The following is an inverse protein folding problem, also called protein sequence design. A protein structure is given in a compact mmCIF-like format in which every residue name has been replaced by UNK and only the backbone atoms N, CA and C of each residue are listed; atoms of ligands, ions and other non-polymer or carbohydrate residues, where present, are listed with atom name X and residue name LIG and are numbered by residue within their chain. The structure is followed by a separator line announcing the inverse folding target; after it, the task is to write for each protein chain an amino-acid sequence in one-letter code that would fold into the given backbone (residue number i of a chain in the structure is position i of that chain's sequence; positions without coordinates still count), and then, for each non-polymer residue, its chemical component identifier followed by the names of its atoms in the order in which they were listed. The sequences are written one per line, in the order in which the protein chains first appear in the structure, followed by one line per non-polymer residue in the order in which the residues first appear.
data_IF_675898627271
#
_entry.id   IF_675898627271
#
_cell.length_a   1.000
_cell.length_b   1.000
_cell.length_c   1.000
_cell.angle_alpha   90.00
_cell.angle_beta   90.00
_cell.angle_gamma   90.00
#
_symmetry.space_group_name_H-M   'P 1'
#
loop_
_entity.id
_entity.type
_entity.pdbx_description
1 polymer ?
#
# COMPACT_ATOMS: atom_id res chain seq x y z
N UNK A 1 -15.61 -7.19 -20.70
CA UNK A 1 -15.87 -8.60 -20.89
C UNK A 1 -16.65 -8.94 -19.78
N UNK A 2 -17.33 -9.79 -19.74
CA UNK A 2 -18.45 -10.64 -19.35
C UNK A 2 -17.89 -11.62 -18.12
N UNK A 3 -17.37 -11.58 -16.85
CA UNK A 3 -16.76 -12.26 -16.16
C UNK A 3 -17.53 -13.48 -15.47
N UNK A 4 -16.48 -14.72 -15.84
CA UNK A 4 -17.13 -15.69 -16.43
C UNK A 4 -15.97 -17.07 -15.44
N UNK A 5 -16.04 -16.45 -13.71
CA UNK A 5 -15.65 -16.87 -12.72
C UNK A 5 -15.66 -16.17 -11.65
N UNK A 6 -16.19 -17.15 -10.70
CA UNK A 6 -16.70 -16.13 -8.99
C UNK A 6 -15.43 -16.79 -8.57
N UNK A 7 -15.10 -16.62 -7.28
CA UNK A 7 -14.04 -16.51 -5.98
C UNK A 7 -15.55 -16.80 -4.99
N UNK A 8 -15.42 -17.45 -4.61
CA UNK A 8 -15.96 -18.36 -3.62
C UNK A 8 -15.21 -18.59 -2.07
N UNK A 9 -15.74 -17.72 -1.23
CA UNK A 9 -14.92 -17.43 0.26
C UNK A 9 -15.92 -17.45 1.57
N UNK A 10 -16.33 -19.58 2.00
CA UNK A 10 -17.30 -19.38 3.06
C UNK A 10 -16.85 -18.71 3.95
N UNK A 11 -17.65 -18.49 5.05
CA UNK A 11 -17.31 -17.64 6.32
C UNK A 11 -18.36 -18.01 7.27
N UNK A 12 -18.48 -20.07 7.59
CA UNK A 12 -19.53 -20.67 8.49
C UNK A 12 -19.90 -19.61 9.88
N UNK A 13 -18.66 -19.22 10.37
CA UNK A 13 -18.64 -18.85 11.58
C UNK A 13 -19.41 -17.25 12.05
N UNK A 14 -19.87 -16.60 10.36
CA UNK A 14 -20.43 -15.61 10.35
C UNK A 14 -21.86 -16.00 9.69
N UNK A 15 -22.02 -17.14 8.99
CA UNK A 15 -23.20 -17.19 8.49
C UNK A 15 -23.13 -17.13 7.03
N UNK A 16 -22.50 -16.53 6.47
CA UNK A 16 -22.41 -16.07 5.14
C UNK A 16 -20.96 -16.59 4.31
N UNK A 17 -21.08 -15.80 3.10
CA UNK A 17 -20.28 -16.46 1.57
C UNK A 17 -19.34 -14.67 1.26
N UNK A 18 -18.12 -14.88 1.16
CA UNK A 18 -18.00 -13.60 0.28
C UNK A 18 -18.14 -13.97 -1.29
N UNK A 19 -18.53 -13.60 -1.96
CA UNK A 19 -18.76 -13.22 -3.61
C UNK A 19 -17.46 -12.56 -4.11
N UNK A 20 -16.61 -12.66 -5.42
CA UNK A 20 -15.98 -11.46 -6.07
C UNK A 20 -15.80 -11.92 -7.28
N UNK A 21 -15.99 -11.15 -8.42
CA UNK A 21 -16.02 -11.65 -9.55
C UNK A 21 -14.72 -11.85 -9.67
N UNK A 22 -13.87 -12.75 -10.89
CA UNK A 22 -12.18 -12.72 -11.06
C UNK A 22 -12.12 -12.56 -12.52
N UNK A 23 -11.36 -12.09 -12.99
CA UNK A 23 -11.33 -11.09 -14.12
C UNK A 23 -10.03 -12.16 -14.96
N UNK A 24 -8.95 -12.55 -14.08
CA UNK A 24 -7.52 -13.29 -14.30
C UNK A 24 -7.52 -14.09 -12.77
N UNK A 25 -6.81 -15.18 -13.27
CA UNK A 25 -5.44 -15.61 -12.48
C UNK A 25 -4.46 -15.71 -12.98
N UNK A 26 -3.26 -15.52 -11.95
CA UNK A 26 -2.02 -15.29 -12.30
C UNK A 26 -1.42 -16.76 -11.93
N UNK A 27 -0.01 -16.80 -11.79
CA UNK A 27 0.64 -17.89 -11.30
C UNK A 27 0.36 -17.53 -9.41
N UNK A 28 0.92 -18.51 -8.43
CA UNK A 28 0.92 -18.52 -6.82
C UNK A 28 -0.52 -17.80 -6.51
N UNK A 29 -1.60 -17.73 -6.98
CA UNK A 29 -2.97 -17.77 -6.46
C UNK A 29 -3.32 -16.27 -6.42
N UNK A 30 -2.63 -15.19 -7.44
CA UNK A 30 -2.69 -14.14 -7.57
C UNK A 30 -4.06 -13.76 -8.70
N UNK A 31 -5.09 -13.45 -7.86
CA UNK A 31 -6.33 -12.92 -8.87
C UNK A 31 -6.28 -11.62 -8.65
N UNK A 32 -7.09 -11.49 -10.13
CA UNK A 32 -7.20 -9.76 -11.10
C UNK A 32 -8.96 -10.49 -10.51
N UNK A 33 -9.02 -9.69 -9.26
CA UNK A 33 -10.75 -9.11 -8.71
C UNK A 33 -11.20 -8.43 -9.57
N UNK A 34 -12.39 -8.43 -10.36
CA UNK A 34 -13.50 -7.30 -10.96
C UNK A 34 -15.09 -7.34 -10.60
N UNK A 35 -15.23 -6.01 -10.09
CA UNK A 35 -16.36 -5.67 -9.79
C UNK A 35 -16.42 -5.67 -8.16
N UNK A 36 -17.76 -5.10 -7.74
CA UNK A 36 -17.90 -5.35 -6.16
C UNK A 36 -17.75 -6.82 -5.59
N UNK A 37 -17.22 -6.45 -4.19
CA UNK A 37 -17.10 -8.04 -3.29
C UNK A 37 -18.24 -8.02 -2.59
N UNK A 38 -19.22 -9.12 -2.74
CA UNK A 38 -20.28 -9.50 -2.07
C UNK A 38 -20.46 -9.74 -0.98
N UNK A 39 -21.02 -9.75 0.02
CA UNK A 39 -21.88 -10.69 1.40
C UNK A 39 -22.92 -11.48 1.21
N UNK A 40 -23.07 -12.76 0.79
CA UNK A 40 -24.36 -13.47 0.91
C UNK A 40 -24.54 -14.60 2.36
N UNK A 41 -25.84 -14.06 2.46
CA UNK A 41 -26.21 -14.88 4.05
C UNK A 41 -26.34 -16.39 3.64
N UNK A 42 -26.16 -17.00 4.25
CA UNK A 42 -26.25 -18.45 4.25
C UNK A 42 -27.52 -19.22 4.46
N UNK A 43 -27.75 -18.53 5.49
CA UNK A 43 -29.52 -18.43 6.33
C UNK A 43 -30.21 -17.75 5.37
N UNK A 44 -30.66 -18.02 4.63
CA UNK A 44 -32.56 -17.99 3.87
C UNK A 44 -33.54 -18.72 5.26
N UNK A 45 -33.88 -18.10 5.59
CA UNK A 45 -35.19 -18.46 6.18
C UNK A 45 -36.16 -18.46 5.14
N UNK A 46 -36.88 -19.30 4.60
CA UNK A 46 -37.66 -20.52 3.69
C UNK A 46 -38.68 -19.63 3.22
N UNK A 47 -38.15 -18.14 2.56
CA UNK A 47 -38.69 -17.73 1.23
C UNK A 47 -38.19 -18.36 0.18
N UNK A 48 -38.97 -18.65 -1.15
CA UNK A 48 -38.51 -19.28 -2.02
C UNK A 48 -38.11 -18.44 -3.23
N UNK A 49 -38.62 -16.97 -3.05
CA UNK A 49 -37.79 -15.69 -3.74
C UNK A 49 -36.29 -15.43 -3.81
N UNK A 50 -35.61 -15.40 -4.95
CA UNK A 50 -34.30 -15.08 -5.36
C UNK A 50 -33.91 -14.76 -4.20
N UNK A 51 -33.00 -14.30 -3.53
CA UNK A 51 -32.16 -13.25 -2.61
C UNK A 51 -32.02 -12.56 -3.57
N UNK A 52 -32.50 -11.32 -3.45
CA UNK A 52 -31.96 -9.99 -4.13
C UNK A 52 -30.77 -9.82 -3.61
N UNK A 53 -30.62 -9.71 -2.29
CA UNK A 53 -29.77 -9.34 -1.23
C UNK A 53 -28.48 -9.40 -0.74
N UNK A 54 -27.54 -9.79 -1.93
CA UNK A 54 -26.35 -9.58 -1.81
C UNK A 54 -25.46 -8.61 -1.63
N UNK A 55 -25.42 -8.05 0.15
CA UNK A 55 -24.91 -7.14 0.26
C UNK A 55 -23.58 -6.83 -0.54
N UNK A 56 -23.51 -5.37 -0.75
CA UNK A 56 -22.05 -4.88 -1.66
C UNK A 56 -21.44 -4.24 -0.66
N UNK A 57 -19.98 -4.84 -0.16
CA UNK A 57 -18.85 -4.50 0.58
C UNK A 57 -18.43 -3.07 -0.25
N UNK A 58 -18.56 -2.07 0.97
CA UNK A 58 -18.14 -0.71 0.41
C UNK A 58 -16.62 -0.27 0.63
N UNK A 59 -15.82 -0.72 1.31
CA UNK A 59 -14.55 -0.68 1.98
C UNK A 59 -13.96 -2.20 2.52
N UNK A 60 -12.95 -2.57 2.44
CA UNK A 60 -12.29 -3.67 3.01
C UNK A 60 -12.04 -3.74 4.33
N UNK A 61 -12.29 -3.17 4.83
CA UNK A 61 -12.28 -2.64 6.78
C UNK A 61 -13.73 -3.78 7.17
N UNK A 62 -14.87 -3.61 6.26
CA UNK A 62 -15.68 -4.69 6.42
C UNK A 62 -15.58 -6.02 6.79
N UNK A 63 -14.75 -6.67 6.33
CA UNK A 63 -14.03 -7.84 5.66
C UNK A 63 -13.53 -8.69 7.41
N UNK A 64 -12.78 -7.02 8.51
CA UNK A 64 -12.13 -7.95 9.67
C UNK A 64 -13.08 -8.40 10.28
N UNK A 65 -14.45 -7.69 10.67
CA UNK A 65 -15.00 -8.90 11.37
C UNK A 65 -15.99 -9.61 11.20
N UNK A 66 -15.78 -10.30 10.31
CA UNK A 66 -16.10 -11.38 9.46
C UNK A 66 -15.11 -12.37 9.83
N UNK A 67 -13.69 -12.33 9.53
CA UNK A 67 -12.27 -12.68 9.57
C UNK A 67 -12.92 -12.85 11.14
N UNK A 68 -12.88 -11.90 12.21
CA UNK A 68 -12.70 -11.87 13.67
C UNK A 68 -13.50 -13.01 14.28
N UNK A 69 -14.68 -13.30 13.61
CA UNK A 69 -16.03 -14.52 13.91
C UNK A 69 -14.71 -16.02 13.54
N UNK A 70 -14.24 -16.07 12.70
CA UNK A 70 -13.77 -17.29 12.02
C UNK A 70 -12.00 -17.47 12.15
N UNK A 71 -12.17 -16.96 13.79
CA UNK A 71 -10.80 -17.07 14.49
C UNK A 71 -9.29 -16.49 13.70
N UNK A 72 -9.57 -15.63 12.82
CA UNK A 72 -8.47 -15.27 12.07
C UNK A 72 -7.38 -14.36 12.74
N UNK A 73 -7.79 -14.17 13.60
CA UNK A 73 -6.99 -13.17 14.90
C UNK A 73 -6.90 -13.54 16.56
N UNK A 74 -5.84 -13.43 16.96
CA UNK A 74 -5.54 -14.24 18.05
C UNK A 74 -6.51 -13.62 19.22
N UNK A 75 -6.87 -12.43 18.95
CA UNK A 75 -7.91 -11.90 20.25
C UNK A 75 -8.15 -10.43 19.54
N UNK A 76 -9.35 -10.27 20.33
CA UNK A 76 -10.02 -8.84 19.85
C UNK A 76 -9.31 -7.40 19.48
N UNK A 77 -7.84 -7.00 20.05
CA UNK A 77 -7.05 -6.63 20.47
C UNK A 77 -6.16 -6.31 18.75
N UNK A 78 -5.83 -7.20 18.43
CA UNK A 78 -5.29 -7.75 17.23
C UNK A 78 -6.00 -7.27 16.42
N UNK A 79 -7.59 -7.85 16.09
CA UNK A 79 -8.38 -7.78 15.39
C UNK A 79 -8.64 -5.94 14.89
N UNK A 80 -8.87 -5.52 16.31
CA UNK A 80 -8.89 -3.93 16.02
C UNK A 80 -7.60 -3.18 15.69
N UNK A 81 -6.19 -3.81 15.66
CA UNK A 81 -5.41 -2.98 15.20
C UNK A 81 -4.81 -3.42 13.77
N UNK A 82 -5.51 -4.81 13.24
CA UNK A 82 -5.29 -4.56 11.95
C UNK A 82 -6.35 -4.19 11.15
N UNK A 83 -7.64 -3.67 11.94
CA UNK A 83 -8.50 -2.88 10.94
C UNK A 83 -8.43 -1.88 11.02
N UNK A 84 -7.62 -0.97 11.99
CA UNK A 84 -7.49 0.55 12.08
C UNK A 84 -6.32 0.47 10.95
N UNK A 85 -5.32 -0.55 11.06
CA UNK A 85 -3.87 -0.62 9.63
C UNK A 85 -4.51 -0.49 8.63
N UNK A 86 -5.97 -1.62 8.45
CA UNK A 86 -6.16 -1.37 6.72
C UNK A 86 -6.68 -0.49 6.31
N UNK A 87 -7.69 0.39 7.53
CA UNK A 87 -8.19 1.48 7.00
C UNK A 87 -7.10 2.59 6.84
N UNK A 88 -6.00 2.87 8.02
CA UNK A 88 -4.87 3.53 7.03
C UNK A 88 -4.22 3.45 5.74
N UNK A 89 -4.10 2.26 5.48
CA UNK A 89 -3.68 1.81 4.25
C UNK A 89 -4.29 1.86 2.93
N UNK A 90 -5.77 1.91 3.26
CA UNK A 90 -6.97 2.28 2.28
C UNK A 90 -6.22 3.98 1.99
N UNK A 91 -6.75 5.21 2.79
CA UNK A 91 -6.61 6.02 2.67
C UNK A 91 -5.19 6.29 2.43
N UNK A 92 -4.02 5.83 2.82
CA UNK A 92 -2.78 6.04 1.78
C UNK A 92 -2.57 5.81 0.65
N UNK A 93 -3.27 4.43 -0.06
CA UNK A 93 -3.57 4.05 -1.13
C UNK A 93 -4.30 4.98 -2.15
N UNK A 94 -5.46 5.67 -1.58
CA UNK A 94 -6.45 6.57 -2.22
C UNK A 94 -5.62 7.67 -2.44
N UNK A 95 -4.46 8.16 -1.29
CA UNK A 95 -3.98 9.14 -1.96
C UNK A 95 -2.55 8.89 -2.86
N UNK A 96 -2.03 7.90 -2.64
CA UNK A 96 -0.74 7.43 -3.84
C UNK A 96 -1.41 7.47 -5.50
N UNK A 97 -2.61 6.59 -5.04
CA UNK A 97 -3.45 6.94 -6.49
C UNK A 97 -3.93 8.18 -7.18
N UNK A 98 -4.01 9.12 -6.57
CA UNK A 98 -4.13 10.78 -6.55
C UNK A 98 -2.99 10.99 -7.30
N UNK A 99 -1.58 11.18 -6.01
CA UNK A 99 -0.58 11.28 -7.17
C UNK A 99 -0.17 11.12 -8.01
N UNK A 100 -0.36 9.73 -8.86
CA UNK A 100 0.47 9.05 -9.46
C UNK A 100 -0.88 9.90 -10.84
N UNK A 101 -1.71 10.09 -10.50
CA UNK A 101 -2.74 10.68 -11.16
C UNK A 101 -2.51 12.25 -11.30
N UNK A 102 -1.93 13.02 -10.48
CA UNK A 102 -1.60 14.20 -10.97
C UNK A 102 -0.41 14.56 -11.62
N UNK A 103 0.66 13.51 -11.63
CA UNK A 103 2.21 13.41 -12.03
C UNK A 103 2.02 13.05 -13.50
N UNK A 104 0.55 11.95 -13.84
CA UNK A 104 0.52 11.63 -15.26
C UNK A 104 0.14 12.77 -16.09
N UNK A 105 -0.61 13.57 -15.85
CA UNK A 105 -1.13 15.20 -15.98
C UNK A 105 -0.29 15.98 -16.32
N UNK A 106 0.52 16.35 -15.34
CA UNK A 106 1.26 16.80 -16.00
C UNK A 106 2.49 16.95 -17.04
N UNK A 107 2.83 15.69 -17.11
CA UNK A 107 3.96 15.08 -18.05
C UNK A 107 3.33 14.61 -19.50
N UNK A 108 2.26 15.04 -19.68
CA UNK A 108 1.53 14.67 -20.65
C UNK A 108 2.39 14.72 -22.08
N UNK A 109 2.31 13.83 -22.78
CA UNK A 109 1.32 13.47 -24.08
C UNK A 109 0.87 11.74 -24.22
N UNK A 110 -0.46 11.18 -24.50
CA UNK A 110 -0.95 10.34 -23.92
C UNK A 110 -1.14 9.41 -25.28
N UNK A 111 0.43 8.68 -25.68
CA UNK A 111 0.15 7.85 -26.80
C UNK A 111 0.67 6.66 -26.52
N UNK A 112 -0.52 5.91 -25.77
CA UNK A 112 -0.37 4.31 -25.53
C UNK A 112 0.91 3.90 -25.04
N UNK A 113 1.98 4.29 -24.08
CA UNK A 113 2.54 3.93 -23.32
C UNK A 113 2.64 2.62 -23.13
N UNK A 114 3.46 1.54 -23.13
CA UNK A 114 3.41 0.41 -22.35
C UNK A 114 3.70 0.34 -21.27
N UNK A 115 3.45 -0.38 -20.50
CA UNK A 115 3.78 -0.37 -18.41
C UNK A 115 5.37 -0.24 -18.75
N UNK A 116 6.47 -0.53 -19.40
CA UNK A 116 7.65 -0.62 -19.10
C UNK A 116 8.13 0.81 -19.78
N UNK A 117 7.49 0.94 -20.31
CA UNK A 117 7.69 2.64 -21.04
C UNK A 117 7.72 3.37 -20.16
N UNK A 118 6.68 3.77 -19.19
CA UNK A 118 6.73 4.24 -17.74
C UNK A 118 7.94 4.08 -17.16
N UNK A 119 7.81 2.99 -16.99
CA UNK A 119 9.42 2.16 -16.24
C UNK A 119 10.39 2.93 -16.51
N UNK A 120 10.47 2.93 -18.01
CA UNK A 120 12.35 3.80 -18.52
C UNK A 120 11.66 4.94 -18.41
N UNK A 121 10.87 5.85 -18.44
CA UNK A 121 10.50 7.44 -18.55
C UNK A 121 10.69 7.61 -16.61
N UNK A 122 10.35 6.93 -16.65
CA UNK A 122 10.25 7.00 -14.45
C UNK A 122 9.31 8.38 -14.19
N UNK A 123 9.13 8.59 -13.01
CA UNK A 123 8.84 9.97 -12.63
C UNK A 123 10.18 10.65 -12.42
N UNK A 124 9.61 11.80 -12.46
CA UNK A 124 10.99 13.05 -12.35
C UNK A 124 11.03 12.74 -10.74
N UNK A 125 12.59 12.58 -10.71
CA UNK A 125 13.37 12.60 -9.34
C UNK A 125 14.75 13.15 -9.33
N UNK A 126 15.34 13.27 -8.33
CA UNK A 126 16.79 13.48 -8.07
C UNK A 126 17.68 12.24 -8.64
N UNK A 127 17.19 11.21 -8.72
CA UNK A 127 18.46 10.14 -9.66
C UNK A 127 17.17 8.99 -10.43
N UNK A 128 17.56 8.12 -11.32
CA UNK A 128 16.98 7.29 -11.59
C UNK A 128 16.29 6.19 -10.35
N UNK A 129 17.37 5.61 -9.35
CA UNK A 129 16.70 5.13 -8.70
C UNK A 129 15.50 5.49 -7.84
N UNK A 130 15.87 6.59 -7.52
CA UNK A 130 14.05 7.17 -6.70
C UNK A 130 13.64 7.51 -7.58
N UNK A 131 13.44 7.58 -9.57
CA UNK A 131 12.48 7.51 -10.33
C UNK A 131 11.68 6.29 -10.68
N UNK A 132 12.57 5.13 -10.30
CA UNK A 132 11.68 3.84 -10.02
C UNK A 132 10.82 3.80 -8.99
N UNK A 133 11.06 3.78 -7.73
CA UNK A 133 10.71 3.81 -6.19
C UNK A 133 9.26 4.79 -6.22
N UNK A 134 9.49 5.94 -6.71
CA UNK A 134 8.00 6.65 -7.09
C UNK A 134 7.05 6.22 -8.14
N UNK A 135 7.45 5.35 -8.83
CA UNK A 135 6.31 4.53 -9.64
C UNK A 135 5.28 3.32 -9.10
N UNK A 136 6.15 2.98 -8.11
CA UNK A 136 5.63 1.64 -7.31
C UNK A 136 4.21 2.22 -6.08
N UNK A 137 3.06 2.68 -6.92
CA UNK A 137 2.04 3.18 -5.90
C UNK A 137 1.33 2.15 -5.07
N UNK A 138 1.04 1.13 -5.43
CA UNK A 138 0.41 0.13 -4.88
C UNK A 138 0.42 -0.86 -3.55
N UNK A 139 2.26 -0.54 -3.23
CA UNK A 139 2.71 -1.36 -2.05
C UNK A 139 2.62 -2.70 -2.40
N UNK A 140 3.01 -3.75 -1.08
CA UNK A 140 3.33 -5.30 -1.24
C UNK A 140 1.99 -5.99 -1.41
N UNK A 141 1.89 -6.44 -2.84
CA UNK A 141 0.63 -7.07 -3.63
C UNK A 141 0.53 -8.13 -2.27
N UNK A 142 0.74 -8.74 -1.42
CA UNK A 142 0.43 -9.86 -0.39
C UNK A 142 0.20 -9.29 0.71
N UNK A 143 0.49 -8.21 1.04
CA UNK A 143 0.12 -7.37 2.54
C UNK A 143 -1.70 -6.57 3.01
N UNK A 144 -2.03 -6.85 3.76
CA UNK A 144 -3.47 -6.44 3.74
C UNK A 144 -3.54 -4.56 4.05
N UNK A 145 -2.47 -4.49 4.77
CA UNK A 145 -1.61 -3.07 4.57
C UNK A 145 -0.66 -2.51 4.48
N UNK A 146 -0.62 -2.86 2.48
CA UNK A 146 1.04 -2.56 2.33
C UNK A 146 0.88 -1.36 2.24
N UNK A 147 0.38 -0.21 2.44
CA UNK A 147 0.75 1.22 2.11
C UNK A 147 0.38 2.31 3.72
N UNK A 148 0.32 0.70 4.81
CA UNK A 148 0.73 2.34 6.72
C UNK A 148 2.17 2.59 6.45
N UNK A 149 1.68 3.89 7.76
CA UNK A 149 2.69 5.15 7.79
C UNK A 149 2.76 5.10 9.64
N UNK A 150 2.42 4.30 10.11
CA UNK A 150 2.43 4.37 11.27
C UNK A 150 3.95 5.32 12.24
N UNK A 151 2.96 6.06 13.01
CA UNK A 151 4.06 7.10 13.64
C UNK A 151 3.87 8.48 12.58
N UNK A 152 3.45 8.60 11.54
CA UNK A 152 3.52 9.46 11.17
C UNK A 152 1.68 10.02 10.80
N UNK A 153 2.27 11.46 11.13
CA UNK A 153 0.93 12.41 10.55
C UNK A 153 0.82 12.60 9.11
N UNK A 154 -0.22 12.62 8.87
CA UNK A 154 -0.90 12.51 7.16
C UNK A 154 0.24 13.97 6.44
N UNK A 155 0.70 14.58 7.27
CA UNK A 155 1.64 16.04 6.38
C UNK A 155 2.88 15.08 6.50
N UNK A 156 3.58 14.82 7.12
CA UNK A 156 4.31 13.67 6.99
C UNK A 156 4.50 12.49 6.39
N UNK A 157 3.38 12.18 6.07
CA UNK A 157 3.53 10.98 5.19
C UNK A 157 3.32 11.95 3.37
N UNK A 158 2.52 12.56 3.47
CA UNK A 158 2.96 13.91 2.18
C UNK A 158 4.26 14.02 2.20
N UNK A 159 4.74 14.84 3.22
CA UNK A 159 6.73 15.18 2.79
C UNK A 159 7.41 14.02 2.92
N UNK A 160 7.18 12.70 2.81
CA UNK A 160 8.62 12.09 3.31
C UNK A 160 7.90 10.60 2.32
N UNK A 161 7.07 10.11 1.80
CA UNK A 161 6.70 9.04 1.11
C UNK A 161 6.80 9.30 -0.30
N UNK A 162 7.85 8.06 -1.13
CA UNK A 162 8.30 8.29 -2.02
C UNK A 162 6.90 9.02 -3.29
N UNK A 163 5.24 8.50 -3.38
CA UNK A 163 4.76 8.84 -4.08
C UNK A 163 4.83 10.37 -4.30
N UNK A 164 4.94 11.05 -3.28
CA UNK A 164 4.65 12.64 -3.22
C UNK A 164 5.98 13.28 -3.56
N UNK A 165 7.31 12.96 -3.17
CA UNK A 165 8.07 13.62 -2.28
C UNK A 165 9.39 13.43 -2.96
N UNK A 166 10.08 14.15 -4.57
CA UNK A 166 11.11 13.82 -5.13
C UNK A 166 12.41 14.52 -4.62
N UNK A 167 12.43 15.37 -3.29
CA UNK A 167 13.74 15.54 -2.50
C UNK A 167 13.30 15.23 -0.91
N UNK A 168 13.96 14.78 -0.33
CA UNK A 168 14.49 14.85 1.34
C UNK A 168 15.20 15.75 1.87
N UNK A 169 14.95 16.66 2.47
CA UNK A 169 15.88 17.52 3.13
C UNK A 169 16.60 17.00 4.56
N UNK A 170 17.81 16.46 4.26
CA UNK A 170 18.57 16.71 5.30
C UNK A 170 18.85 16.79 6.52
N UNK A 171 18.64 17.06 7.85
CA UNK A 171 18.86 17.77 9.00
C UNK A 171 20.23 17.25 9.17
N UNK A 172 21.26 17.83 9.27
CA UNK A 172 22.04 17.89 10.38
C UNK A 172 22.72 17.63 11.71
N UNK A 173 22.46 17.04 12.78
CA UNK A 173 23.34 17.15 14.08
C UNK A 173 25.05 17.52 14.19
N UNK A 174 24.81 18.10 15.75
CA UNK A 174 26.67 17.83 16.15
C UNK A 174 26.10 17.21 17.30
N UNK A 175 27.02 15.55 17.10
CA UNK A 175 27.16 15.40 18.10
C UNK A 175 28.28 14.94 19.05
N UNK A 176 28.47 14.71 20.05
CA UNK A 176 29.72 14.90 20.71
C UNK A 176 30.51 13.44 20.63
N UNK A 177 31.76 12.91 20.41
CA UNK A 177 32.06 11.67 19.60
C UNK A 177 32.13 10.48 20.91
N UNK A 178 32.34 11.17 22.14
CA UNK A 178 31.93 9.94 23.22
C UNK A 178 30.27 9.72 23.90
N UNK A 179 29.57 10.21 22.83
CA UNK A 179 28.18 9.46 22.46
C UNK A 179 27.95 8.66 21.19
N UNK A 180 28.87 9.05 19.81
CA UNK A 180 28.89 8.07 18.76
C UNK A 180 29.60 6.78 18.88
N UNK A 181 28.22 6.21 18.23
CA UNK A 181 29.31 4.64 17.79
C UNK A 181 28.96 4.36 16.34
N UNK A 182 30.26 4.33 15.52
CA UNK A 182 30.94 4.51 14.09
C UNK A 182 31.24 3.36 13.89
N UNK A 183 30.60 2.47 13.11
CA UNK A 183 31.05 0.93 12.31
C UNK A 183 31.41 1.41 11.07
N UNK A 184 32.45 0.92 10.41
CA UNK A 184 33.10 1.04 9.35
C UNK A 184 33.82 -0.37 8.51
N UNK A 185 33.69 -0.57 7.20
CA UNK A 185 34.38 -1.66 6.44
C UNK A 185 36.06 -1.37 6.55
N UNK A 186 36.87 -2.14 6.60
CA UNK A 186 37.88 -1.84 7.06
C UNK A 186 38.71 -1.13 5.39
N UNK A 187 39.26 0.16 5.80
CA UNK A 187 39.72 1.24 4.58
C UNK A 187 39.00 1.55 4.37
N UNK A 188 38.01 1.89 4.87
CA UNK A 188 36.70 2.96 4.23
C UNK A 188 37.28 4.29 5.17
N UNK A 189 36.86 5.16 4.18
CA UNK A 189 36.43 6.44 4.82
C UNK A 189 35.28 6.55 5.80
N UNK A 190 35.62 7.66 6.74
CA UNK A 190 34.54 8.04 8.05
C UNK A 190 33.32 8.77 7.31
N UNK A 191 32.27 8.40 7.93
CA UNK A 191 30.92 8.96 7.52
C UNK A 191 31.10 10.47 7.29
N UNK A 192 31.86 10.94 8.93
CA UNK A 192 31.91 12.32 9.19
C UNK A 192 32.48 13.14 8.48
N UNK A 193 33.95 12.30 7.49
CA UNK A 193 34.90 13.15 6.68
C UNK A 193 34.27 12.94 4.90
N UNK A 194 33.44 11.98 5.00
CA UNK A 194 32.76 11.86 3.69
C UNK A 194 31.24 13.45 3.57
N UNK A 195 31.00 13.31 4.87
CA UNK A 195 29.57 14.18 4.77
C UNK A 195 30.52 16.15 4.69
N UNK A 196 31.51 15.88 5.58
CA UNK A 196 32.19 17.41 5.93
C UNK A 196 32.62 17.36 4.01
N UNK A 197 33.12 16.71 3.35
CA UNK A 197 33.62 17.10 1.87
C UNK A 197 32.45 17.03 0.97
N UNK A 198 31.05 16.63 0.95
CA UNK A 198 30.18 16.37 0.36
C UNK A 198 29.06 17.82 0.59
N UNK A 199 28.70 18.32 1.70
CA UNK A 199 28.61 19.46 2.22
C UNK A 199 28.78 20.61 2.70
N UNK A 200 29.39 21.64 2.50
CA UNK A 200 29.76 23.11 2.76
C UNK A 200 29.13 23.39 3.63
N UNK A 201 29.79 24.32 4.63
CA UNK A 201 29.37 24.90 6.04
C UNK A 201 28.93 23.68 6.98
N UNK A 202 29.10 22.70 7.04
CA UNK A 202 29.53 21.57 8.07
C UNK A 202 30.70 21.81 9.18
N UNK A 203 31.43 22.61 8.99
CA UNK A 203 32.69 22.45 9.40
C UNK A 203 32.28 23.72 10.45
N UNK A 204 32.68 23.02 11.94
CA UNK A 204 32.54 24.32 13.09
C UNK A 204 34.12 23.75 13.86
#
# INVERSE_FOLDING_TARGET
EACRRLALVPLPASGSVLIAGVAARHGYDRFRLVGPVRRWPADGDSDPSPPTDAERLTHPVEIVPLLEREGAFSDAEQAERIRAEVAESVANLALARLGAAVHAQVESEPDTESPLETVTSGILAADAAASFERIVTDGHPFHPSGKIRRGMTPAEGLAYAPEFTDRIDLHFVAIDRKYALETRATGADRLTDRLLAAFDGLEG
#
